data_IF_240711438807
#
_entry.id   IF_240711438807
#
_cell.length_a   1.000
_cell.length_b   1.000
_cell.length_c   1.000
_cell.angle_alpha   90.00
_cell.angle_beta   90.00
_cell.angle_gamma   90.00
#
_symmetry.space_group_name_H-M   'P 1'
#
loop_
_entity.id
_entity.type
_entity.pdbx_description
1 polymer ?
#
# COMPACT_ATOMS: atom_id res chain seq x y z
N UNK A 1 -3.56 -15.58 -16.86
CA UNK A 1 -3.85 -14.58 -16.43
C UNK A 1 -2.47 -13.32 -15.96
N UNK A 2 -2.92 -12.55 -16.17
CA UNK A 2 -1.79 -11.19 -15.98
C UNK A 2 -2.00 -11.11 -14.84
N UNK A 3 -1.00 -10.55 -14.13
CA UNK A 3 -1.36 -9.49 -12.72
C UNK A 3 -0.03 -8.67 -12.75
N UNK A 4 -0.71 -6.99 -12.35
CA UNK A 4 0.10 -6.29 -12.32
C UNK A 4 -0.66 -5.55 -10.73
N UNK A 5 0.75 -4.56 -10.29
CA UNK A 5 0.38 -3.87 -8.99
C UNK A 5 0.44 -2.55 -9.75
N UNK A 6 -0.33 -1.27 -9.32
CA UNK A 6 -0.07 0.10 -9.66
C UNK A 6 -0.43 1.24 -8.06
N UNK A 7 1.24 1.56 -8.34
CA UNK A 7 1.61 2.79 -7.35
C UNK A 7 0.27 3.70 -7.27
N UNK A 8 -0.72 4.01 -6.39
CA UNK A 8 -1.09 4.73 -5.92
C UNK A 8 -1.17 6.29 -5.11
N UNK A 9 0.10 5.67 -4.48
CA UNK A 9 0.91 6.77 -3.70
C UNK A 9 2.23 6.03 -3.34
N UNK A 10 3.19 7.12 -3.36
CA UNK A 10 4.87 6.49 -3.24
C UNK A 10 5.18 7.39 -2.18
N UNK A 11 4.87 8.27 -1.74
CA UNK A 11 5.21 9.31 -0.62
C UNK A 11 5.02 8.76 0.73
N UNK A 12 5.61 9.26 1.51
CA UNK A 12 5.48 9.14 3.07
C UNK A 12 4.16 9.84 3.83
N UNK A 13 3.97 9.61 4.87
CA UNK A 13 3.04 10.53 5.62
C UNK A 13 2.58 11.88 5.38
N UNK A 14 3.67 12.48 4.81
CA UNK A 14 3.55 13.89 4.69
C UNK A 14 3.24 14.41 3.20
N UNK A 15 3.18 13.06 2.04
CA UNK A 15 3.16 13.44 0.95
C UNK A 15 4.91 14.40 0.77
N UNK A 16 4.70 14.65 -0.87
CA UNK A 16 5.61 15.44 -1.22
C UNK A 16 4.79 16.25 -2.68
N UNK A 17 4.57 17.79 -2.40
CA UNK A 17 5.17 18.21 -1.78
C UNK A 17 4.54 18.06 -0.02
N UNK A 18 4.91 18.49 1.03
CA UNK A 18 4.34 18.46 1.95
C UNK A 18 3.48 19.94 2.51
N UNK A 19 2.74 19.63 3.33
CA UNK A 19 1.79 21.01 3.49
C UNK A 19 2.69 22.58 4.00
N UNK A 20 1.91 23.21 3.03
CA UNK A 20 2.78 24.76 3.31
C UNK A 20 4.32 24.84 1.48
N UNK A 21 3.65 23.48 0.68
CA UNK A 21 4.29 23.50 -0.25
C UNK A 21 5.71 23.71 -0.17
N UNK A 22 6.57 22.54 0.71
CA UNK A 22 7.57 22.15 1.22
C UNK A 22 8.15 20.85 0.61
N UNK A 23 8.62 21.24 -0.38
CA UNK A 23 9.18 20.02 -1.76
C UNK A 23 11.10 19.68 -0.82
N UNK A 24 11.30 20.56 -0.14
CA UNK A 24 12.75 19.47 0.56
C UNK A 24 13.79 19.98 -0.29
N UNK A 25 14.15 18.66 -0.81
CA UNK A 25 14.90 18.80 -1.88
C UNK A 25 15.36 17.92 -2.72
N UNK A 26 13.55 18.19 -3.22
CA UNK A 26 12.98 17.46 -4.72
C UNK A 26 12.62 18.55 -5.16
N UNK A 27 12.93 18.63 -6.58
CA UNK A 27 12.50 19.57 -7.57
C UNK A 27 11.07 19.65 -8.07
N UNK A 28 10.47 20.94 -7.69
CA UNK A 28 9.17 20.72 -8.09
C UNK A 28 8.70 20.55 -9.95
N UNK A 29 9.75 20.86 -10.23
CA UNK A 29 9.54 20.87 -12.14
C UNK A 29 9.62 19.29 -12.56
N UNK A 30 10.30 18.43 -11.47
CA UNK A 30 9.88 16.91 -11.86
C UNK A 30 8.90 16.46 -11.37
N UNK A 31 8.08 15.69 -12.50
CA UNK A 31 6.69 15.68 -11.86
C UNK A 31 6.62 14.43 -11.27
N UNK A 32 7.46 13.29 -11.11
CA UNK A 32 7.86 12.43 -10.74
C UNK A 32 7.89 12.14 -9.09
N UNK A 33 8.22 13.81 -8.40
CA UNK A 33 8.35 14.05 -7.11
C UNK A 33 7.11 14.65 -6.39
N UNK A 34 6.11 14.63 -7.28
CA UNK A 34 4.93 14.86 -6.57
C UNK A 34 4.45 13.37 -6.17
N UNK A 35 4.38 13.39 -4.96
CA UNK A 35 3.81 11.82 -4.28
C UNK A 35 2.90 12.02 -3.65
N UNK A 36 1.60 11.32 -3.51
CA UNK A 36 0.49 10.96 -2.70
C UNK A 36 0.98 10.07 -2.00
N UNK A 37 0.40 10.15 -0.17
CA UNK A 37 0.79 9.08 0.61
C UNK A 37 0.40 7.43 0.12
N UNK A 38 1.00 6.54 0.75
CA UNK A 38 1.41 5.08 0.09
C UNK A 38 0.20 4.79 0.12
N UNK A 39 -0.32 3.62 -1.28
CA UNK A 39 -1.19 2.96 -1.43
C UNK A 39 -1.15 2.37 -2.62
N UNK A 40 -1.46 1.03 -2.88
CA UNK A 40 -1.53 0.24 -4.31
C UNK A 40 -3.00 -0.88 -4.78
N UNK A 41 -2.44 -0.89 -5.59
CA UNK A 41 -4.03 -1.58 -6.41
C UNK A 41 -3.59 -2.72 -7.16
N UNK A 42 -3.74 -3.88 -6.87
CA UNK A 42 -2.77 -5.04 -7.66
C UNK A 42 -4.28 -5.56 -8.17
N UNK A 43 -4.40 -5.74 -9.49
CA UNK A 43 -4.94 -5.77 -10.09
C UNK A 43 -4.58 -7.88 -11.14
N UNK A 44 -5.48 -8.58 -10.99
CA UNK A 44 -5.55 -9.44 -12.21
C UNK A 44 -6.55 -9.57 -12.86
N UNK A 45 -6.06 -10.01 -14.27
CA UNK A 45 -6.96 -9.97 -15.51
C UNK A 45 -7.32 -11.30 -15.81
N UNK A 46 -8.53 -11.85 -16.41
CA UNK A 46 -8.70 -13.14 -16.79
C UNK A 46 -9.61 -12.73 -18.09
N UNK A 47 -10.41 -13.85 -18.42
CA UNK A 47 -11.33 -13.57 -19.70
C UNK A 47 -12.70 -13.07 -19.15
N UNK A 48 -13.22 -13.32 -17.64
CA UNK A 48 -14.16 -12.92 -17.60
C UNK A 48 -14.16 -10.74 -16.93
N UNK A 49 -13.12 -10.43 -17.16
CA UNK A 49 -13.02 -9.10 -16.60
C UNK A 49 -11.75 -8.85 -15.05
N UNK A 50 -11.83 -8.21 -14.83
CA UNK A 50 -10.65 -7.99 -13.27
C UNK A 50 -11.12 -8.09 -11.85
N UNK A 51 -10.17 -8.56 -11.47
CA UNK A 51 -10.04 -8.39 -9.63
C UNK A 51 -9.44 -7.80 -9.51
N UNK A 52 -9.71 -6.44 -8.55
CA UNK A 52 -9.12 -5.19 -8.14
C UNK A 52 -9.14 -5.25 -6.35
N UNK A 53 -7.50 -5.26 -5.82
CA UNK A 53 -7.28 -5.20 -4.51
C UNK A 53 -6.46 -3.61 -4.61
N UNK A 54 -7.41 -2.94 -3.25
CA UNK A 54 -6.76 -1.80 -2.79
C UNK A 54 -6.08 -2.49 -1.90
N UNK A 55 -4.57 -2.12 -1.48
CA UNK A 55 -4.23 -1.68 -0.37
C UNK A 55 -3.93 -0.44 0.17
N UNK A 56 -4.26 -0.71 1.42
CA UNK A 56 -4.98 1.15 2.09
C UNK A 56 -5.23 2.12 1.18
N UNK A 57 -6.36 2.38 2.44
CA UNK A 57 -7.07 3.88 1.63
C UNK A 57 -6.45 4.76 2.33
N UNK A 58 -5.37 5.44 1.72
CA UNK A 58 -5.04 7.10 2.04
C UNK A 58 -5.56 8.14 2.22
N UNK A 59 -5.23 8.87 2.86
CA UNK A 59 -6.06 10.42 2.63
C UNK A 59 -6.17 10.70 1.53
N UNK A 60 -5.40 10.43 -0.06
CA UNK A 60 -5.74 10.67 -0.87
C UNK A 60 -6.53 9.88 -1.78
N UNK A 61 -7.53 8.85 -1.30
CA UNK A 61 -7.73 7.86 -2.18
C UNK A 61 -8.70 8.24 -3.15
N UNK A 62 -9.34 9.38 -2.99
CA UNK A 62 -10.08 9.92 -4.51
C UNK A 62 -9.21 9.94 -5.48
N UNK A 63 -7.77 10.83 -5.20
CA UNK A 63 -7.39 11.49 -5.97
C UNK A 63 -6.32 10.46 -6.77
N UNK A 64 -6.32 9.16 -5.88
CA UNK A 64 -5.72 7.91 -6.50
C UNK A 64 -6.29 7.59 -7.45
N UNK A 65 -7.79 7.00 -7.21
CA UNK A 65 -8.88 6.01 -7.84
C UNK A 65 -9.02 7.62 -8.85
N UNK A 66 -9.58 8.28 -9.24
CA UNK A 66 -9.38 9.49 -10.55
C UNK A 66 -8.53 9.39 -11.27
N UNK A 67 -6.93 9.29 -10.76
CA UNK A 67 -5.86 9.06 -11.52
C UNK A 67 -5.88 8.07 -12.15
N UNK A 68 -6.05 6.73 -10.98
CA UNK A 68 -5.38 5.47 -12.50
C UNK A 68 -6.54 5.07 -12.99
N UNK A 69 -7.83 6.07 -13.03
CA UNK A 69 -9.07 5.34 -13.80
C UNK A 69 -10.13 4.22 -12.80
N UNK A 70 -10.03 3.89 -11.58
CA UNK A 70 -10.22 2.87 -11.14
C UNK A 70 -11.94 3.00 -10.85
N UNK A 71 -12.50 2.37 -11.55
CA UNK A 71 -14.29 2.71 -10.93
C UNK A 71 -14.52 1.78 -10.12
N UNK A 72 -13.93 0.64 -9.38
CA UNK A 72 -14.36 -0.39 -9.09
C UNK A 72 -12.98 -1.08 -8.34
N UNK A 73 -13.73 -1.72 -7.00
CA UNK A 73 -12.33 -2.73 -6.53
C UNK A 73 -13.65 -3.59 -5.74
N UNK A 74 -13.05 -5.09 -5.44
CA UNK A 74 -13.56 -6.27 -5.20
C UNK A 74 -13.47 -6.04 -3.16
N UNK A 75 -11.79 -5.89 -3.19
CA UNK A 75 -11.81 -5.83 -1.60
C UNK A 75 -10.60 -4.80 -1.47
N UNK A 76 -10.55 -4.07 -0.04
CA UNK A 76 -9.09 -3.74 0.75
C UNK A 76 -8.51 -4.33 1.47
N UNK A 77 -6.96 -4.32 1.38
CA UNK A 77 -5.94 -5.03 2.49
C UNK A 77 -5.67 -3.87 3.49
N UNK A 78 -5.85 -3.77 4.64
CA UNK A 78 -4.77 -3.07 5.25
C UNK A 78 -3.44 -2.67 5.88
N UNK A 79 -1.99 -2.61 5.85
CA UNK A 79 -1.16 -3.35 6.25
C UNK A 79 -1.22 -2.91 7.89
N UNK A 80 -1.66 -1.45 8.25
CA UNK A 80 -1.90 -1.33 9.72
C UNK A 80 -2.19 0.24 9.81
N UNK A 81 -2.09 0.49 11.01
CA UNK A 81 -3.50 2.13 11.68
C UNK A 81 -3.01 3.21 11.77
N UNK A 82 -1.88 3.82 10.89
CA UNK A 82 -1.50 4.60 10.78
C UNK A 82 -2.44 5.65 9.83
N UNK A 83 -2.79 7.07 10.34
CA UNK A 83 -3.54 7.91 9.66
C UNK A 83 -3.80 8.07 7.94
N UNK A 84 -1.87 8.37 7.46
CA UNK A 84 -1.81 8.10 6.06
C UNK A 84 -2.32 6.85 5.04
N UNK A 85 -2.55 5.76 5.89
CA UNK A 85 -2.73 4.36 5.39
C UNK A 85 -4.42 4.44 6.02
N UNK A 86 -5.19 5.06 6.33
CA UNK A 86 -6.58 4.47 7.18
C UNK A 86 -7.41 5.80 6.61
N UNK A 87 -7.54 7.05 6.70
CA UNK A 87 -7.97 7.90 6.78
C UNK A 87 -8.75 8.60 5.64
N UNK A 88 -8.28 7.52 4.43
CA UNK A 88 -9.32 7.97 2.97
C UNK A 88 -10.15 6.51 2.76
N UNK A 89 -10.72 6.15 4.29
CA UNK A 89 -11.66 5.05 4.45
C UNK A 89 -13.18 5.39 3.83
N UNK A 90 -13.76 6.55 4.37
CA UNK A 90 -15.03 7.32 3.66
C UNK A 90 -14.88 7.34 2.13
N UNK A 91 -13.81 7.48 1.47
CA UNK A 91 -14.41 7.29 -0.08
C UNK A 91 -14.61 5.84 -0.60
N UNK A 92 -14.56 4.79 0.18
CA UNK A 92 -14.84 3.78 -0.12
C UNK A 92 -16.67 3.85 -0.40
N UNK A 93 -17.42 4.62 0.38
CA UNK A 93 -18.58 4.94 0.39
C UNK A 93 -18.92 5.21 -1.67
N UNK A 94 -18.32 5.97 -2.22
CA UNK A 94 -18.30 5.87 -3.75
C UNK A 94 -18.58 4.42 -4.37
N UNK A 95 -17.71 3.67 -3.49
CA UNK A 95 -18.09 1.97 -4.34
C UNK A 95 -19.50 0.98 -4.06
N UNK A 96 -19.67 1.18 -2.83
CA UNK A 96 -20.71 1.22 -1.84
C UNK A 96 -21.95 1.63 -2.90
N UNK A 97 -22.31 3.21 -3.18
CA UNK A 97 -23.06 3.59 -4.14
C UNK A 97 -23.34 2.93 -5.49
N UNK A 98 -22.03 2.74 -5.67
CA UNK A 98 -22.17 2.43 -7.51
C UNK A 98 -22.59 0.47 -7.32
N UNK A 99 -22.00 -0.15 -6.77
CA UNK A 99 -22.14 -1.68 -6.65
C UNK A 99 -23.42 -1.78 -5.56
N UNK A 100 -24.14 -0.98 -4.68
CA UNK A 100 -25.15 -1.36 -3.57
C UNK A 100 -24.18 -2.85 -2.59
N UNK A 101 -23.39 -2.63 -2.75
CA UNK A 101 -22.71 -3.72 -1.77
C UNK A 101 -21.72 -3.33 -1.02
N UNK A 102 -21.85 -3.69 0.36
CA UNK A 102 -21.10 -3.22 1.63
C UNK A 102 -19.21 -3.79 0.82
N UNK A 103 -18.75 -3.03 0.76
CA UNK A 103 -17.15 -3.11 0.63
C UNK A 103 -16.62 -4.41 1.28
N UNK A 104 -15.95 -5.22 0.62
CA UNK A 104 -14.78 -5.84 1.93
C UNK A 104 -13.63 -5.50 2.14
N UNK A 105 -13.43 -5.64 3.76
CA UNK A 105 -11.84 -5.18 4.52
C UNK A 105 -11.62 -6.09 4.75
N UNK A 106 -10.12 -6.13 4.29
CA UNK A 106 -9.19 -7.17 5.32
C UNK A 106 -8.56 -6.00 6.35
N UNK A 107 -8.35 -6.71 7.21
CA UNK A 107 -7.10 -6.23 8.81
C UNK A 107 -6.55 -7.50 10.24
N UNK A 108 -5.66 -6.97 10.32
CA UNK A 108 -5.15 -7.46 11.35
C UNK A 108 -6.25 -6.48 12.83
N UNK A 109 -6.62 -7.55 14.15
CA UNK A 109 -7.35 -7.29 14.90
C UNK A 109 -6.95 -5.91 15.57
N UNK A 110 -6.04 -5.50 16.01
CA UNK A 110 -4.96 -3.60 15.93
C UNK A 110 -5.84 -3.00 15.20
N UNK A 111 -5.59 -3.19 14.15
CA UNK A 111 -5.95 -2.37 13.06
C UNK A 111 -7.34 -2.27 12.88
N UNK A 112 -8.34 -3.73 12.65
CA UNK A 112 -9.45 -3.69 12.87
C UNK A 112 -10.23 -3.06 14.01
N UNK A 113 -9.53 -2.67 15.32
CA UNK A 113 -9.86 -2.07 16.46
C UNK A 113 -10.08 -1.14 16.37
N UNK A 114 -8.82 -0.40 15.69
CA UNK A 114 -8.30 1.07 15.28
C UNK A 114 -9.41 1.81 14.49
N UNK A 115 -9.85 0.74 13.00
CA UNK A 115 -10.88 1.60 12.19
C UNK A 115 -12.11 1.37 12.55
N UNK A 116 -12.94 0.84 13.36
CA UNK A 116 -14.16 0.71 13.95
C UNK A 116 -14.53 2.03 15.31
N UNK A 117 -13.42 2.20 15.98
CA UNK A 117 -13.05 3.09 16.93
C UNK A 117 -13.42 4.46 16.29
N UNK A 118 -12.24 5.11 15.07
CA UNK A 118 -11.94 6.09 14.33
C UNK A 118 -13.36 6.13 13.55
N UNK A 119 -13.46 5.17 12.72
CA UNK A 119 -14.61 5.15 11.93
C UNK A 119 -15.66 4.90 11.96
N UNK A 120 -16.62 4.33 13.13
CA UNK A 120 -17.29 3.60 13.32
C UNK A 120 -19.12 3.74 12.63
N UNK A 121 -18.79 4.84 11.40
CA UNK A 121 -20.15 5.15 11.29
C UNK A 121 -19.65 4.42 9.91
N UNK A 122 -18.80 3.97 9.22
CA UNK A 122 -18.65 3.25 8.37
C UNK A 122 -19.09 1.78 8.20
N UNK A 123 -19.16 1.36 9.29
CA UNK A 123 -19.10 -0.32 9.77
C UNK A 123 -20.57 -0.52 10.75
N UNK A 124 -21.16 0.80 11.41
CA UNK A 124 -22.21 0.86 12.17
C UNK A 124 -23.02 1.81 11.90
N UNK A 125 -24.54 1.44 11.88
CA UNK A 125 -25.45 2.79 11.33
C UNK A 125 -25.77 2.84 13.24
N UNK A 126 -25.84 4.96 13.08
CA UNK A 126 -26.27 5.38 14.76
C UNK A 126 -27.36 5.02 14.29
N UNK A 127 -28.54 4.28 16.10
CA UNK A 127 -29.41 4.25 16.40
C UNK A 127 -30.55 5.33 15.54
N UNK A 128 -31.22 5.26 14.86
CA UNK A 128 -32.28 6.12 14.42
C UNK A 128 -31.60 7.08 12.90
N UNK A 129 -30.18 6.54 12.67
CA UNK A 129 -29.69 7.09 11.33
C UNK A 129 -30.10 6.58 10.02
N UNK A 130 -30.48 7.23 8.59
CA UNK A 130 -30.97 6.40 7.56
C UNK A 130 -29.62 5.78 6.97
N UNK A 131 -28.38 5.98 7.26
CA UNK A 131 -27.28 6.01 6.62
C UNK A 131 -26.98 4.27 6.87
N UNK A 132 -26.76 3.56 5.70
CA UNK A 132 -26.43 2.31 6.41
C UNK A 132 -25.27 2.21 6.50
N UNK A 133 -24.25 1.42 7.56
CA UNK A 133 -23.03 0.81 6.86
C UNK A 133 -22.44 0.50 5.55
N UNK A 134 -20.78 0.99 5.01
CA UNK A 134 -20.48 1.06 3.86
C UNK A 134 -19.36 -0.39 3.85
N UNK A 135 -19.33 -0.45 4.64
CA UNK A 135 -17.87 -1.65 4.74
C UNK A 135 -18.57 -3.08 5.67
N UNK A 136 -17.70 -4.12 5.34
CA UNK A 136 -18.06 -5.32 5.81
C UNK A 136 -16.30 -5.23 6.30
N UNK A 137 -16.42 -5.53 7.82
CA UNK A 137 -14.77 -6.32 8.91
C UNK A 137 -14.75 -7.36 8.48
N UNK A 138 -13.67 -7.99 8.01
CA UNK A 138 -13.17 -9.40 7.91
C UNK A 138 -11.91 -9.48 9.04
N UNK A 139 -11.43 -10.36 9.47
CA UNK A 139 -10.41 -11.17 10.39
C UNK A 139 -9.53 -10.81 9.52
N UNK A 140 -8.05 -10.96 9.42
CA UNK A 140 -7.06 -11.25 8.72
C UNK A 140 -5.36 -11.20 9.86
N UNK A 141 -5.05 -12.43 9.40
CA UNK A 141 -4.10 -12.67 9.96
C UNK A 141 -2.31 -12.90 9.30
N UNK A 142 -1.28 -12.73 10.22
CA UNK A 142 -0.16 -12.82 9.65
C UNK A 142 0.05 -14.71 9.16
N UNK A 143 0.44 -14.80 8.07
CA UNK A 143 0.40 -16.26 7.66
C UNK A 143 -0.70 -17.02 7.21
N UNK A 144 -1.61 -16.49 6.96
CA UNK A 144 -2.76 -17.35 6.83
C UNK A 144 -3.17 -16.40 5.18
N UNK A 145 -3.62 -16.89 4.58
CA UNK A 145 -3.30 -16.47 3.29
C UNK A 145 -5.24 -16.15 2.73
N UNK A 146 -4.92 -14.96 2.43
CA UNK A 146 -6.67 -13.61 1.90
C UNK A 146 -6.93 -14.12 0.37
N UNK A 147 -8.11 -15.19 0.05
CA UNK A 147 -8.40 -14.89 -1.50
C UNK A 147 -9.46 -14.17 -1.40
N UNK A 148 -9.28 -13.45 -2.46
CA UNK A 148 -10.48 -12.37 -3.34
C UNK A 148 -10.93 -13.14 -4.23
N UNK A 149 -12.81 -13.39 -4.70
CA UNK A 149 -12.92 -13.47 -5.80
C UNK A 149 -13.70 -12.46 -6.38
N UNK A 150 -13.16 -12.53 -7.89
CA UNK A 150 -13.70 -11.14 -9.07
C UNK A 150 -13.49 -11.82 -9.83
N UNK A 151 -13.84 -10.79 -10.83
CA UNK A 151 -14.26 -11.05 -12.50
C UNK A 151 -13.13 -11.55 -13.16
N UNK A 152 -11.84 -10.89 -12.65
CA UNK A 152 -10.72 -11.61 -13.20
C UNK A 152 -9.85 -13.23 -12.39
N UNK A 153 -11.05 -13.81 -11.54
CA UNK A 153 -10.68 -15.35 -10.98
C UNK A 153 -9.96 -14.70 -9.38
N UNK A 154 -9.39 -15.63 -8.52
CA UNK A 154 -8.98 -15.51 -7.50
C UNK A 154 -7.96 -14.81 -7.21
N UNK A 155 -7.39 -13.68 -6.52
CA UNK A 155 -6.58 -13.72 -6.54
C UNK A 155 -6.37 -13.23 -4.77
N UNK A 156 -5.35 -14.12 -4.53
CA UNK A 156 -4.77 -14.50 -3.30
C UNK A 156 -3.65 -13.52 -2.59
N UNK A 157 -3.62 -13.34 -1.39
CA UNK A 157 -2.45 -12.19 -0.77
C UNK A 157 -2.01 -12.94 0.19
N UNK A 158 -0.63 -13.42 0.12
CA UNK A 158 -0.49 -13.94 1.69
C UNK A 158 0.11 -12.99 2.76
N UNK A 159 -0.61 -12.39 3.56
CA UNK A 159 -0.32 -11.20 4.87
C UNK A 159 0.95 -11.85 5.76
N UNK A 160 2.13 -10.87 5.84
CA UNK A 160 3.26 -11.25 6.58
C UNK A 160 3.57 -10.59 7.60
N UNK A 161 3.99 -10.40 8.78
CA UNK A 161 4.44 -9.60 9.92
C UNK A 161 5.58 -8.88 9.23
N UNK A 162 5.89 -7.77 10.04
CA UNK A 162 6.57 -6.83 9.91
C UNK A 162 6.57 -5.90 11.20
N UNK A 163 8.12 -5.45 11.39
CA UNK A 163 8.08 -4.08 12.30
C UNK A 163 8.18 -2.88 11.97
N UNK A 164 7.66 -1.83 12.38
CA UNK A 164 7.48 -0.63 12.22
C UNK A 164 7.07 0.56 13.72
N UNK A 165 8.43 0.33 14.31
CA UNK A 165 8.47 0.84 15.26
C UNK A 165 8.18 0.43 16.39
N UNK A 166 6.94 1.05 17.23
CA UNK A 166 6.13 -0.24 18.29
C UNK A 166 5.36 -0.51 17.89
N UNK A 167 5.11 -0.42 16.51
CA UNK A 167 3.61 -1.48 16.20
C UNK A 167 4.31 -2.65 15.40
N UNK A 168 3.22 -3.40 15.28
CA UNK A 168 3.59 -4.34 13.94
C UNK A 168 2.98 -4.09 12.77
N UNK A 169 3.27 -4.12 11.50
CA UNK A 169 2.44 -3.82 10.12
C UNK A 169 2.68 -5.27 9.62
N UNK A 170 1.73 -5.17 8.40
CA UNK A 170 1.64 -5.88 7.57
C UNK A 170 2.40 -5.89 5.91
N UNK A 171 3.00 -6.66 5.40
CA UNK A 171 3.36 -6.83 4.12
C UNK A 171 2.53 -7.58 3.54
N UNK A 172 2.28 -7.41 1.93
CA UNK A 172 1.87 -8.58 1.52
C UNK A 172 2.52 -9.29 0.53
N UNK A 173 2.51 -10.64 0.58
CA UNK A 173 3.16 -11.29 -1.11
C UNK A 173 1.86 -11.70 -1.93
N UNK A 174 2.41 -11.72 -3.16
CA UNK A 174 1.16 -11.80 -4.04
C UNK A 174 2.26 -12.84 -5.13
N UNK A 175 2.36 -14.29 -4.96
CA UNK A 175 3.04 -15.31 -5.60
C UNK A 175 4.57 -15.02 -5.57
N UNK A 176 5.18 -13.81 -6.54
CA UNK A 176 6.50 -14.03 -6.48
C UNK A 176 6.47 -12.27 -6.76
N UNK A 177 6.15 -11.23 -6.27
CA UNK A 177 6.11 -10.32 -5.08
C UNK A 177 5.88 -9.89 -4.48
N UNK A 178 6.34 -8.89 -3.68
CA UNK A 178 5.71 -8.46 -1.90
C UNK A 178 5.72 -6.55 -1.90
N UNK A 179 5.11 -6.18 -1.08
CA UNK A 179 4.86 -5.18 -0.99
C UNK A 179 4.84 -4.78 0.26
N UNK A 180 5.93 -4.10 1.21
CA UNK A 180 6.42 -3.73 2.42
C UNK A 180 6.04 -2.21 2.55
N UNK A 181 5.42 -1.01 2.59
CA UNK A 181 5.60 -0.09 2.71
C UNK A 181 6.13 1.19 3.86
N UNK A 182 5.96 0.08 4.77
CA UNK A 182 6.49 0.33 6.41
C UNK A 182 7.02 -0.09 7.28
N UNK A 183 8.09 -0.53 7.19
CA UNK A 183 9.06 -1.28 8.01
C UNK A 183 10.14 -0.63 7.94
N UNK A 184 10.68 -1.34 9.26
CA UNK A 184 11.85 -1.22 10.08
C UNK A 184 12.62 -2.55 10.43
N UNK A 185 12.07 -3.94 10.46
CA UNK A 185 12.32 -5.25 11.12
C UNK A 185 11.68 -5.90 10.40
N UNK A 186 12.41 -6.89 9.76
CA UNK A 186 11.71 -7.86 9.57
C UNK A 186 11.91 -9.35 10.65
N UNK A 187 10.78 -9.57 11.01
CA UNK A 187 10.73 -11.26 12.03
C UNK A 187 11.49 -12.15 11.59
N UNK A 188 12.06 -13.62 11.91
CA UNK A 188 12.62 -14.47 11.57
C UNK A 188 11.51 -15.10 10.50
N UNK A 189 10.46 -15.77 11.32
CA UNK A 189 9.18 -16.36 10.75
C UNK A 189 8.63 -15.67 9.42
N UNK A 190 9.09 -14.49 9.20
CA UNK A 190 8.88 -13.62 7.70
C UNK A 190 9.17 -13.64 6.65
N UNK A 191 10.92 -13.84 7.16
CA UNK A 191 11.81 -14.12 6.13
C UNK A 191 11.53 -14.74 4.77
N UNK A 192 10.97 -16.19 4.88
CA UNK A 192 10.58 -16.55 3.60
C UNK A 192 9.42 -15.92 3.19
N UNK A 193 8.83 -14.65 3.25
CA UNK A 193 8.15 -14.51 2.08
C UNK A 193 8.97 -12.92 1.38
N UNK A 194 9.97 -13.09 1.64
CA UNK A 194 10.82 -11.96 0.82
C UNK A 194 12.19 -12.74 -0.05
N UNK A 195 12.13 -14.10 0.08
CA UNK A 195 12.84 -15.11 -0.19
C UNK A 195 12.17 -15.22 -2.02
N UNK A 196 13.07 -15.67 -3.07
CA UNK A 196 12.72 -15.77 -4.35
C UNK A 196 11.68 -14.93 -5.20
N UNK A 197 11.55 -13.54 -4.93
CA UNK A 197 11.29 -12.62 -5.49
C UNK A 197 11.27 -12.36 -6.47
N UNK A 198 10.48 -12.00 -7.92
CA UNK A 198 10.85 -11.41 -8.69
C UNK A 198 10.62 -9.99 -8.80
N UNK A 199 9.45 -9.61 -7.98
CA UNK A 199 9.42 -7.63 -7.51
C UNK A 199 9.32 -7.67 -6.28
N UNK A 200 10.19 -6.73 -5.47
CA UNK A 200 9.72 -6.27 -4.45
C UNK A 200 9.52 -4.84 -3.94
N UNK A 201 8.72 -4.20 -3.61
CA UNK A 201 8.22 -2.60 -3.52
C UNK A 201 8.60 -3.00 -2.11
N UNK A 202 9.07 -1.52 -1.66
CA UNK A 202 9.53 -1.76 -0.01
C UNK A 202 10.08 -0.32 0.20
N UNK A 203 9.62 -0.02 1.60
CA UNK A 203 10.58 1.13 2.38
C UNK A 203 11.41 1.81 2.16
N UNK A 204 11.94 3.02 1.77
CA UNK A 204 13.24 3.46 1.63
C UNK A 204 12.50 5.06 2.29
N UNK A 205 12.38 5.75 3.50
CA UNK A 205 11.41 6.72 3.76
C UNK A 205 12.80 8.07 3.42
N UNK A 206 13.83 7.67 4.14
CA UNK A 206 15.02 9.39 3.67
C UNK A 206 15.90 8.50 4.07
N UNK A 207 16.95 9.48 3.62
CA UNK A 207 18.65 9.34 3.92
C UNK A 207 19.49 9.06 5.14
N UNK A 208 18.87 9.25 6.24
CA UNK A 208 19.07 9.40 7.50
C UNK A 208 18.48 7.93 8.38
N UNK A 209 18.99 7.80 9.39
CA UNK A 209 17.97 6.66 10.09
C UNK A 209 16.65 7.24 10.65
N UNK A 210 15.62 6.22 11.08
CA UNK A 210 14.52 6.90 11.66
C UNK A 210 14.11 5.55 12.49
N UNK A 211 13.47 5.96 13.49
CA UNK A 211 12.90 4.99 14.47
C UNK A 211 11.75 3.44 14.23
N UNK A 212 11.16 4.07 12.84
CA UNK A 212 10.13 3.18 12.42
C UNK A 212 10.26 2.73 11.36
N UNK A 213 11.41 3.12 10.48
CA UNK A 213 11.24 3.25 8.96
C UNK A 213 12.47 3.20 8.64
N UNK A 214 13.04 1.79 7.48
CA UNK A 214 14.55 1.82 7.26
C UNK A 214 14.53 3.20 6.12
N UNK A 215 15.57 3.66 6.35
CA UNK A 215 16.49 4.13 5.87
C UNK A 215 17.04 3.59 4.31
N UNK A 216 16.81 4.89 3.55
CA UNK A 216 17.21 4.57 2.12
C UNK A 216 19.06 3.48 2.15
N UNK A 217 19.65 3.86 2.59
CA UNK A 217 20.90 3.13 2.75
C UNK A 217 20.40 1.29 3.36
N UNK A 218 19.73 1.28 4.52
CA UNK A 218 19.35 0.19 5.28
C UNK A 218 18.01 -1.14 4.13
N UNK A 219 17.26 -0.03 3.49
CA UNK A 219 16.64 -0.81 2.02
C UNK A 219 17.56 -1.33 1.42
N UNK A 220 18.79 -1.03 1.20
CA UNK A 220 19.74 -1.42 -0.08
C UNK A 220 20.32 -2.55 0.62
N UNK A 221 20.72 -2.83 1.84
CA UNK A 221 21.07 -3.63 2.53
C UNK A 221 20.41 -4.67 2.67
N UNK A 222 19.26 -4.53 2.98
CA UNK A 222 18.12 -5.48 2.71
C UNK A 222 18.06 -6.04 1.53
N UNK A 223 17.81 -5.39 0.23
CA UNK A 223 17.72 -5.56 -1.21
C UNK A 223 18.68 -6.35 -1.52
N UNK A 224 20.16 -6.33 -1.39
CA UNK A 224 21.38 -7.15 -1.43
C UNK A 224 21.10 -8.48 -0.62
N UNK A 225 20.72 -8.22 0.54
CA UNK A 225 20.32 -9.73 1.41
C UNK A 225 19.35 -10.75 0.74
N UNK A 226 18.43 -9.97 0.35
CA UNK A 226 16.98 -11.01 -0.02
C UNK A 226 17.42 -11.22 -1.70
N UNK A 227 17.79 -10.77 -2.66
CA UNK A 227 18.47 -10.43 -3.65
C UNK A 227 16.77 -10.74 -4.60
N UNK A 228 16.28 -9.92 -4.63
CA UNK A 228 15.05 -9.73 -5.73
C UNK A 228 15.39 -9.37 -6.75
N UNK A 229 15.09 -10.02 -7.94
CA UNK A 229 15.14 -10.03 -9.53
C UNK A 229 14.92 -8.24 -9.71
N UNK A 230 13.79 -7.45 -9.31
CA UNK A 230 13.51 -6.33 -8.89
C UNK A 230 12.94 -5.52 -7.69
N UNK A 231 13.38 -4.79 -7.78
CA UNK A 231 13.25 -3.60 -6.24
C UNK A 231 12.79 -2.24 -7.01
N UNK A 232 11.56 -1.93 -6.01
CA UNK A 232 10.86 -0.95 -6.34
C UNK A 232 11.11 -0.28 -4.77
N UNK A 233 11.67 1.17 -5.02
CA UNK A 233 11.78 1.73 -3.45
C UNK A 233 10.65 2.51 -3.27
N UNK A 234 10.10 2.84 -1.86
CA UNK A 234 8.48 3.17 -2.16
C UNK A 234 8.61 4.06 -0.44
N UNK A 235 7.60 5.03 -0.31
CA UNK A 235 7.53 5.72 1.00
C UNK A 235 8.67 7.03 1.30
N UNK A 236 8.80 7.55 0.51
CA UNK A 236 9.52 8.03 -0.36
C UNK A 236 9.45 9.82 0.08
N UNK A 237 10.17 10.42 1.38
CA UNK A 237 10.66 11.43 1.94
C UNK A 237 10.71 12.56 0.61
N UNK A 238 10.90 13.79 1.33
CA UNK A 238 11.05 15.22 0.44
C UNK A 238 12.25 15.44 0.58
N UNK A 239 13.55 14.40 1.26
CA UNK A 239 14.56 14.18 0.71
C UNK A 239 15.06 13.63 -0.31
N UNK A 240 14.08 12.95 -1.06
CA UNK A 240 14.75 12.08 -1.61
C UNK A 240 13.90 12.16 -3.30
N UNK A 241 14.85 13.14 -4.16
CA UNK A 241 14.52 13.71 -5.31
C UNK A 241 14.76 12.39 -6.58
N UNK A 242 13.58 12.03 -7.10
CA UNK A 242 13.77 11.30 -8.54
C UNK A 242 14.56 11.06 -8.99
N UNK A 243 14.92 12.13 -9.83
CA UNK A 243 16.25 11.89 -10.57
C UNK A 243 17.14 11.94 -10.40
N UNK A 244 17.69 12.69 -9.03
CA UNK A 244 19.10 11.98 -8.21
C UNK A 244 18.76 10.37 -7.89
N UNK A 245 17.78 10.32 -7.48
CA UNK A 245 17.91 8.56 -7.27
C UNK A 245 17.84 7.84 -8.22
N UNK A 246 17.17 7.73 -9.32
CA UNK A 246 17.32 6.90 -10.23
C UNK A 246 19.00 6.91 -10.60
N UNK A 247 19.64 8.28 -10.80
CA UNK A 247 21.02 7.80 -11.12
C UNK A 247 22.11 7.18 -9.67
N UNK A 248 21.38 7.20 -8.63
CA UNK A 248 22.50 6.75 -7.31
C UNK A 248 21.91 4.87 -6.96
N UNK A 249 20.55 4.81 -7.48
CA UNK A 249 20.33 3.56 -7.05
C UNK A 249 21.10 2.44 -7.55
N UNK A 250 21.40 1.21 -7.32
CA UNK A 250 21.95 0.12 -8.25
C UNK A 250 20.90 -0.37 -8.80
N UNK A 251 22.03 -1.12 -10.36
CA UNK A 251 21.21 -1.91 -11.25
C UNK A 251 19.85 -2.92 -10.37
N UNK A 252 18.71 -3.00 -11.05
CA UNK A 252 17.77 -3.84 -10.69
C UNK A 252 16.54 -2.66 -9.72
N UNK A 253 17.32 -2.01 -9.11
CA UNK A 253 16.69 -0.87 -7.89
C UNK A 253 16.43 0.69 -8.74
N UNK A 254 15.01 0.91 -8.56
CA UNK A 254 14.22 1.56 -9.04
C UNK A 254 13.14 2.52 -8.01
N UNK A 255 13.17 3.92 -8.49
CA UNK A 255 12.58 4.94 -7.25
C UNK A 255 10.93 4.68 -8.09
N UNK A 256 10.22 4.21 -6.76
CA UNK A 256 8.93 4.84 -7.18
C UNK A 256 8.42 6.10 -7.30
N UNK A 257 7.17 5.86 -8.28
CA UNK A 257 6.45 7.17 -8.32
C UNK A 257 4.51 7.29 -8.62
N UNK A 258 4.12 8.02 -8.76
CA UNK A 258 2.41 7.76 -8.31
C UNK A 258 2.20 7.93 -9.95
N UNK A 259 1.16 6.15 -9.94
CA UNK A 259 1.04 5.93 -11.76
C UNK A 259 1.70 4.72 -12.15
N UNK A 260 2.71 4.65 -11.26
CA UNK A 260 3.80 3.38 -11.53
C UNK A 260 3.28 2.02 -11.64
N UNK A 261 3.28 1.53 -13.22
CA UNK A 261 2.86 -0.20 -13.13
C UNK A 261 3.89 -0.81 -13.11
N UNK A 262 3.48 -2.26 -12.71
CA UNK A 262 4.52 -3.08 -12.55
C UNK A 262 3.65 -4.49 -13.27
N UNK A 263 3.89 -5.40 -13.86
CA UNK A 263 3.77 -6.56 -13.91
C UNK A 263 4.77 -7.64 -13.53
N UNK A 264 3.94 -8.85 -13.12
CA UNK A 264 4.43 -9.72 -12.27
C UNK A 264 3.96 -11.11 -11.97
#
# INVERSE_FOLDING_TARGET
>A
MTRRITILGSGSSGGVPRVGNDWGKCDPAEPKNRRRRCSALVTQSGPAGETRLLIDTSPDLREQMLSSGTRDIDAVLYTHEHADHTHGIDDLRAFFLLKRKRVEVWADDATGRMLTTRFAYCFYSAPGSDYPPIINLNAMEAGTPVTIDGAGGALTAMPFQVHHGTIDALGFRFNDMAYTPDIDGVPDASLRNLEGLDLWIVDALRRTPHPSHWSLPQTLEWIARMKPRRAIVTNLHVDLDFATLREELPAGVEPAYDGLELSF
#
